data_IF_230315385659
#
_entry.id   IF_230315385659
#
_cell.length_a   1.000
_cell.length_b   1.000
_cell.length_c   1.000
_cell.angle_alpha   90.00
_cell.angle_beta   90.00
_cell.angle_gamma   90.00
#
_symmetry.space_group_name_H-M   'P 1'
#
loop_
_entity.id
_entity.type
_entity.pdbx_description
1 polymer ?
#
# COMPACT_ATOMS: atom_id res chain seq x y z
N UNK A 1 -18.30 20.37 13.79
CA UNK A 1 -18.73 19.56 12.79
C UNK A 1 -17.83 19.40 11.52
N UNK A 2 -18.18 21.14 10.70
CA UNK A 2 -18.12 20.90 9.41
C UNK A 2 -16.09 21.11 9.27
N UNK A 3 -15.70 21.35 10.10
CA UNK A 3 -14.24 21.70 10.32
C UNK A 3 -13.66 20.01 10.36
N UNK A 4 -14.37 19.24 11.18
CA UNK A 4 -14.10 17.99 11.59
C UNK A 4 -14.56 16.55 10.26
N UNK A 5 -15.36 17.14 9.40
CA UNK A 5 -16.09 16.38 8.28
C UNK A 5 -14.86 16.49 7.06
N UNK A 6 -14.35 17.61 7.24
CA UNK A 6 -13.03 18.17 5.80
C UNK A 6 -11.87 17.71 6.45
N UNK A 7 -11.51 17.96 7.95
CA UNK A 7 -10.37 16.71 8.83
C UNK A 7 -10.52 15.45 8.02
N UNK A 8 -11.38 14.44 8.20
CA UNK A 8 -11.95 13.32 8.08
C UNK A 8 -11.66 13.05 6.49
N UNK A 9 -11.94 14.11 5.47
CA UNK A 9 -12.16 13.63 3.68
C UNK A 9 -10.62 13.45 3.76
N UNK A 10 -10.05 14.50 4.42
CA UNK A 10 -8.24 15.02 3.93
C UNK A 10 -7.89 13.69 4.38
N UNK A 11 -7.76 13.34 5.48
CA UNK A 11 -7.05 12.02 6.11
C UNK A 11 -7.77 10.94 5.27
N UNK A 12 -8.96 11.21 4.93
CA UNK A 12 -9.25 9.55 3.75
C UNK A 12 -8.33 10.07 2.39
N UNK A 13 -8.70 10.89 2.22
CA UNK A 13 -7.60 11.30 0.11
C UNK A 13 -6.18 10.78 1.23
N UNK A 14 -5.24 11.28 1.91
CA UNK A 14 -3.93 11.29 2.45
C UNK A 14 -3.65 9.61 2.06
N UNK A 15 -4.55 9.09 3.23
CA UNK A 15 -4.48 7.47 3.30
C UNK A 15 -4.13 6.72 1.99
N UNK A 16 -5.68 7.05 1.64
CA UNK A 16 -5.32 6.16 0.20
C UNK A 16 -4.68 6.46 -0.84
N UNK A 17 -4.30 7.78 -1.16
CA UNK A 17 -3.13 7.94 -1.56
C UNK A 17 -1.84 7.39 -1.38
N UNK A 18 -1.00 7.71 -0.18
CA UNK A 18 -0.20 6.53 0.80
C UNK A 18 -0.30 5.29 0.45
N UNK A 19 -1.51 4.40 0.62
CA UNK A 19 -1.55 3.20 0.16
C UNK A 19 -1.28 2.86 -1.08
N UNK A 20 -1.90 3.61 -2.32
CA UNK A 20 -1.29 3.66 -3.31
C UNK A 20 -0.35 3.63 -3.95
N UNK A 21 0.67 4.67 -3.26
CA UNK A 21 2.11 4.68 -4.07
C UNK A 21 2.92 3.69 -2.80
N UNK A 22 2.14 3.36 -1.97
CA UNK A 22 2.97 1.70 -1.59
C UNK A 22 2.96 0.95 -2.12
N UNK A 23 2.05 0.45 -2.05
CA UNK A 23 1.96 -0.91 -3.52
C UNK A 23 1.94 -0.73 -4.66
N UNK A 24 2.42 0.84 -5.23
CA UNK A 24 2.77 0.66 -6.41
C UNK A 24 4.40 0.76 -6.51
N UNK A 25 5.04 1.29 -5.61
CA UNK A 25 6.35 1.48 -5.65
C UNK A 25 7.30 0.66 -4.48
N UNK A 26 7.12 0.16 -3.59
CA UNK A 26 7.19 -0.71 -2.83
C UNK A 26 7.65 -1.97 -3.33
N UNK A 27 6.58 -2.72 -4.08
CA UNK A 27 6.49 -4.11 -4.43
C UNK A 27 6.32 -5.28 -3.07
N UNK A 28 6.19 -4.62 -2.09
CA UNK A 28 5.54 -5.49 -0.72
C UNK A 28 4.88 -6.07 -1.10
N UNK A 29 4.18 -6.71 -0.52
CA UNK A 29 3.25 -7.75 -0.70
C UNK A 29 1.78 -7.28 0.11
N UNK A 30 0.60 -7.00 -0.20
CA UNK A 30 -0.36 -6.87 0.48
C UNK A 30 -0.43 -7.02 1.64
N UNK A 31 -0.53 -8.39 2.30
CA UNK A 31 -0.30 -9.46 3.40
C UNK A 31 0.86 -8.80 3.81
N UNK A 32 1.89 -8.22 3.55
CA UNK A 32 3.21 -7.87 4.45
C UNK A 32 3.08 -6.54 5.09
N UNK A 33 2.17 -5.78 4.57
CA UNK A 33 1.66 -4.57 4.89
C UNK A 33 0.51 -4.39 5.62
N UNK A 34 -0.47 -4.70 5.61
CA UNK A 34 -1.63 -4.98 6.15
C UNK A 34 -1.58 -6.15 7.17
N UNK A 35 -3.27 -6.04 7.78
CA UNK A 35 -3.27 -6.76 8.78
C UNK A 35 -4.19 -7.78 8.34
N UNK A 36 -3.68 -9.08 8.58
CA UNK A 36 -4.38 -10.81 8.64
C UNK A 36 -5.13 -10.93 9.88
N UNK A 37 -6.38 -11.23 9.46
CA UNK A 37 -7.49 -11.21 10.80
C UNK A 37 -7.12 -12.96 11.50
N UNK A 38 -6.90 -13.66 10.35
CA UNK A 38 -6.00 -14.94 10.66
C UNK A 38 -4.82 -15.35 11.52
N UNK A 39 -4.10 -14.54 11.50
CA UNK A 39 -2.35 -14.21 12.16
C UNK A 39 -1.76 -12.90 12.61
N UNK A 40 -2.31 -13.19 13.85
CA UNK A 40 -2.18 -12.04 15.12
C UNK A 40 -0.49 -11.38 14.77
N UNK A 41 0.50 -12.05 14.12
CA UNK A 41 1.52 -11.57 13.29
C UNK A 41 1.59 -10.76 12.59
N UNK A 42 0.35 -10.36 11.51
CA UNK A 42 0.34 -10.06 10.47
C UNK A 42 -0.47 -8.99 11.19
N UNK A 43 -0.09 -7.76 12.09
CA UNK A 43 -0.61 -6.58 12.87
C UNK A 43 -1.24 -5.50 11.35
N UNK A 44 -0.19 -5.90 10.27
CA UNK A 44 -0.26 -4.51 9.66
C UNK A 44 0.68 -3.71 9.83
N UNK A 45 1.44 -2.51 9.37
CA UNK A 45 2.61 -2.08 9.50
C UNK A 45 2.23 -0.67 10.03
N UNK A 46 2.86 -0.43 11.38
CA UNK A 46 2.96 0.84 12.43
C UNK A 46 3.59 1.88 11.96
N UNK A 47 3.39 3.46 12.28
CA UNK A 47 4.69 4.25 12.30
C UNK A 47 5.79 4.03 12.94
N UNK A 48 6.19 2.86 13.92
CA UNK A 48 6.97 2.48 14.52
C UNK A 48 8.22 1.87 13.39
N UNK A 49 7.78 0.61 12.45
CA UNK A 49 7.98 -0.27 12.06
C UNK A 49 8.49 0.77 10.23
N UNK A 50 8.77 2.24 10.46
CA UNK A 50 8.85 2.79 9.27
C UNK A 50 10.28 3.62 9.63
N UNK A 51 11.14 4.03 8.51
CA UNK A 51 12.49 4.70 8.84
C UNK A 51 12.24 5.84 7.25
N UNK A 52 11.69 7.13 7.87
CA UNK A 52 11.31 7.79 6.63
C UNK A 52 12.39 8.58 6.14
N UNK A 53 13.77 8.07 6.73
CA UNK A 53 14.70 9.33 6.70
C UNK A 53 15.12 8.22 6.09
N UNK A 54 15.93 7.29 6.27
CA UNK A 54 16.41 6.03 5.81
C UNK A 54 15.93 5.42 4.80
N UNK A 55 14.61 5.61 4.35
CA UNK A 55 13.90 5.38 3.03
C UNK A 55 13.62 3.45 3.04
N UNK A 56 13.37 3.11 4.21
CA UNK A 56 12.63 1.66 4.35
C UNK A 56 11.53 1.77 5.85
N UNK A 57 11.27 0.31 5.43
CA UNK A 57 10.06 -0.29 6.66
C UNK A 57 10.27 -1.47 6.80
N UNK A 58 10.15 -1.80 8.16
CA UNK A 58 10.30 -3.54 8.56
C UNK A 58 8.97 -3.86 8.19
N UNK A 59 8.80 -5.17 7.67
CA UNK A 59 7.73 -6.09 7.69
C UNK A 59 8.00 -7.46 7.80
N UNK A 60 6.06 -8.14 8.24
CA UNK A 60 6.43 -9.40 8.14
C UNK A 60 6.21 -10.04 6.93
N UNK A 61 7.78 -10.98 6.78
CA UNK A 61 7.48 -11.55 5.29
C UNK A 61 7.00 -12.84 5.77
N UNK A 62 6.67 -13.40 3.98
CA UNK A 62 5.77 -14.45 4.03
C UNK A 62 6.74 -15.98 5.06
N UNK A 63 8.33 -15.92 4.35
CA UNK A 63 9.10 -16.54 5.12
C UNK A 63 8.93 -16.79 7.16
N UNK A 64 8.06 -15.94 7.62
CA UNK A 64 7.38 -15.91 9.34
C UNK A 64 9.12 -15.30 9.86
N UNK A 65 9.65 -14.34 9.36
CA UNK A 65 10.13 -13.19 9.95
C UNK A 65 10.31 -11.63 9.68
N UNK A 66 10.48 -11.03 10.05
CA UNK A 66 10.60 -9.48 10.30
C UNK A 66 11.78 -9.16 9.15
N UNK A 67 11.85 -8.37 8.20
CA UNK A 67 12.78 -7.67 7.52
C UNK A 67 12.22 -6.50 6.75
N UNK A 68 13.25 -5.56 5.98
CA UNK A 68 13.23 -4.72 5.53
C UNK A 68 12.93 -4.73 4.30
N UNK A 69 11.72 -3.54 4.29
CA UNK A 69 11.29 -3.67 2.61
C UNK A 69 11.81 -1.90 2.03
N UNK A 70 12.58 -1.62 1.37
CA UNK A 70 12.80 0.04 0.71
C UNK A 70 11.50 0.49 0.53
N UNK A 71 11.51 1.85 1.01
CA UNK A 71 10.52 3.14 0.60
C UNK A 71 11.39 4.12 -0.41
N UNK A 72 11.20 3.60 -2.00
CA UNK A 72 11.61 5.02 -2.62
C UNK A 72 11.16 6.36 -2.45
N UNK A 73 11.58 6.94 -3.40
CA UNK A 73 11.51 8.51 -2.81
C UNK A 73 10.48 8.89 -3.09
N UNK A 74 9.67 8.32 -3.98
CA UNK A 74 8.17 9.03 -4.33
C UNK A 74 7.23 8.12 -3.34
N UNK A 75 7.77 7.62 -2.66
CA UNK A 75 6.80 7.10 -1.49
C UNK A 75 6.76 8.16 0.02
N UNK A 76 8.27 8.48 -0.09
CA UNK A 76 8.30 9.05 1.65
C UNK A 76 7.03 10.12 1.14
N UNK A 77 7.14 11.43 0.02
CA UNK A 77 6.49 12.41 0.62
C UNK A 77 4.94 12.26 0.68
N UNK A 78 4.23 11.52 -0.01
CA UNK A 78 2.92 10.93 0.53
C UNK A 78 2.67 10.32 1.64
N UNK A 79 3.86 9.74 2.03
CA UNK A 79 3.33 9.06 4.06
C UNK A 79 3.93 10.13 4.73
N UNK A 80 4.73 11.25 4.78
CA UNK A 80 4.90 12.37 5.36
C UNK A 80 3.85 13.28 5.42
N UNK A 81 3.10 13.61 4.18
CA UNK A 81 2.10 14.23 4.29
C UNK A 81 0.90 13.52 4.49
N UNK A 82 0.57 12.44 4.42
CA UNK A 82 0.10 11.26 5.71
C UNK A 82 -0.28 11.36 6.68
N UNK A 83 1.11 11.42 7.45
CA UNK A 83 1.67 11.95 9.03
C UNK A 83 1.21 12.79 9.53
N UNK A 84 2.05 13.76 8.68
CA UNK A 84 1.48 15.03 9.34
C UNK A 84 0.00 15.26 9.58
N UNK A 85 -1.46 15.09 8.95
CA UNK A 85 -1.91 15.28 8.59
C UNK A 85 -3.04 14.41 10.04
N UNK A 86 -2.62 13.07 10.11
CA UNK A 86 -3.09 12.16 10.78
C UNK A 86 -2.77 12.55 12.29
N UNK A 87 -1.60 13.11 12.66
CA UNK A 87 -0.65 13.37 13.87
C UNK A 87 -1.25 12.10 14.70
N UNK A 88 -0.71 10.90 14.69
CA UNK A 88 -0.76 9.54 15.39
C UNK A 88 -0.47 9.83 16.49
N UNK A 89 -1.24 9.33 17.85
CA UNK A 89 -1.25 9.67 19.54
C UNK A 89 0.74 9.28 19.60
N UNK A 90 0.53 7.97 18.98
CA UNK A 90 1.95 7.22 19.34
C UNK A 90 2.85 6.61 18.14
N UNK A 91 3.71 6.14 18.22
CA UNK A 91 4.10 5.30 16.61
C UNK A 91 3.61 3.76 16.46
N UNK A 92 3.40 3.51 17.43
CA UNK A 92 2.46 2.28 17.46
C UNK A 92 0.81 2.19 17.04
N UNK A 93 1.01 3.72 16.34
CA UNK A 93 -0.72 3.41 15.35
C UNK A 93 -0.06 2.70 14.29
N UNK A 94 -1.76 2.01 13.54
CA UNK A 94 -0.98 1.94 11.99
C UNK A 94 -0.79 3.03 11.36
N UNK A 95 -0.48 2.10 10.46
CA UNK A 95 0.13 3.35 9.16
C UNK A 95 -1.00 3.35 8.24
N UNK A 96 -1.90 2.22 8.06
CA UNK A 96 -3.12 2.43 7.31
C UNK A 96 -4.77 2.10 8.47
N UNK A 97 -4.93 2.80 9.27
CA UNK A 97 -5.89 2.46 10.10
C UNK A 97 -7.14 1.70 8.73
N UNK A 98 -8.25 1.22 9.64
CA UNK A 98 -9.42 1.14 9.45
C UNK A 98 -10.78 2.53 9.93
N UNK A 99 -11.32 2.83 9.17
CA UNK A 99 -12.63 3.92 8.75
C UNK A 99 -13.45 3.21 8.83
N UNK A 100 -13.33 2.20 9.01
CA UNK A 100 -14.87 1.18 9.09
C UNK A 100 -15.73 1.92 10.42
N UNK A 101 -16.78 2.57 10.51
CA UNK A 101 -17.49 3.01 11.58
C UNK A 101 -17.74 2.14 12.39
N UNK A 102 -17.94 0.96 11.72
CA UNK A 102 -18.87 0.19 12.97
C UNK A 102 -17.82 -0.71 13.96
N UNK A 103 -16.03 -0.85 13.24
CA UNK A 103 -15.55 -1.24 14.23
C UNK A 103 -15.27 -0.38 14.76
N UNK A 104 -14.86 0.89 14.43
CA UNK A 104 -14.43 2.01 15.13
C UNK A 104 -15.77 2.07 16.39
N UNK A 105 -16.79 2.34 16.13
CA UNK A 105 -17.96 2.52 17.53
C UNK A 105 -18.06 1.28 18.14
N UNK A 106 -17.93 -0.01 17.59
CA UNK A 106 -17.53 -0.66 18.55
C UNK A 106 -16.12 -0.69 19.39
N UNK A 107 -15.20 -0.83 18.91
CA UNK A 107 -13.71 -0.45 19.58
C UNK A 107 -14.03 0.62 20.67
N UNK A 108 -14.46 1.89 20.26
CA UNK A 108 -14.52 3.12 21.09
C UNK A 108 -15.49 2.85 22.36
N UNK A 109 -16.38 2.10 22.07
CA UNK A 109 -17.60 2.04 23.34
C UNK A 109 -16.79 0.65 24.32
N UNK A 110 -15.96 0.06 23.59
CA UNK A 110 -15.24 -0.59 24.68
C UNK A 110 -14.58 -0.45 25.31
N UNK A 111 -13.61 0.24 24.94
CA UNK A 111 -12.12 0.56 25.49
C UNK A 111 -12.90 2.01 26.16
N UNK A 112 -13.45 2.36 26.10
CA UNK A 112 -14.19 3.71 26.68
C UNK A 112 -14.86 3.01 27.99
N UNK A 113 -15.55 1.98 28.02
CA UNK A 113 -16.37 1.45 29.05
C UNK A 113 -15.13 0.57 30.36
N UNK A 114 -14.36 0.01 29.40
CA UNK A 114 -12.97 -0.45 29.82
C UNK A 114 -12.33 0.50 31.07
N UNK A 115 -12.10 2.06 30.30
CA UNK A 115 -11.72 3.33 31.12
C UNK A 115 -12.79 3.50 32.32
N UNK A 116 -14.09 2.88 32.76
CA UNK A 116 -14.88 3.24 33.46
C UNK A 116 -15.96 4.49 33.27
N UNK A 117 -15.97 4.64 31.49
CA UNK A 117 -16.74 5.46 31.44
C UNK A 117 -18.41 4.79 31.13
N UNK A 118 -19.33 5.93 31.50
CA UNK A 118 -20.75 5.28 31.51
C UNK A 118 -21.12 5.07 29.96
N UNK A 119 -22.24 4.20 29.34
CA UNK A 119 -22.90 3.95 28.20
C UNK A 119 -23.31 5.56 27.62
N UNK A 120 -24.15 6.20 28.54
CA UNK A 120 -24.77 7.89 28.20
C UNK A 120 -23.78 8.63 27.79
N UNK A 121 -22.61 8.72 28.60
CA UNK A 121 -21.40 9.59 28.21
C UNK A 121 -20.24 9.09 26.88
N UNK A 122 -20.29 8.06 26.99
CA UNK A 122 -19.99 7.79 25.90
C UNK A 122 -20.56 7.77 24.52
N UNK A 123 -21.65 7.94 24.38
CA UNK A 123 -22.60 8.01 23.42
C UNK A 123 -22.79 9.56 22.98
N UNK A 124 -22.55 10.70 23.80
CA UNK A 124 -22.51 11.84 23.99
C UNK A 124 -21.19 12.38 23.79
N UNK A 125 -20.33 11.77 24.28
CA UNK A 125 -18.91 12.22 24.21
C UNK A 125 -19.01 11.54 22.18
N UNK A 126 -19.09 10.49 21.40
CA UNK A 126 -19.12 10.39 19.79
C UNK A 126 -19.55 11.06 19.72
N UNK A 127 -20.94 11.80 19.92
CA UNK A 127 -21.80 12.78 19.24
C UNK A 127 -20.76 14.02 19.17
N UNK A 128 -20.04 14.47 19.68
CA UNK A 128 -19.25 15.39 19.09
C UNK A 128 -18.51 15.53 18.32
N UNK A 129 -17.99 14.18 17.52
CA UNK A 129 -17.46 14.30 16.85
C UNK A 129 -18.11 13.49 15.21
N UNK A 130 -17.39 14.25 14.06
CA UNK A 130 -17.74 13.87 12.61
C UNK A 130 -18.32 12.72 12.56
N UNK A 131 -16.77 12.02 13.04
CA UNK A 131 -16.55 10.66 12.84
C UNK A 131 -15.88 9.88 13.96
N UNK A 132 -15.98 8.61 14.38
CA UNK A 132 -15.60 7.83 15.24
C UNK A 132 -13.92 7.97 14.88
N UNK A 133 -12.94 8.30 13.75
CA UNK A 133 -11.46 7.98 14.01
C UNK A 133 -11.05 9.32 14.97
N UNK A 134 -11.95 10.05 14.72
CA UNK A 134 -11.80 11.53 14.82
C UNK A 134 -11.14 11.00 16.72
N UNK A 135 -12.46 11.18 17.32
CA UNK A 135 -12.27 10.25 18.73
C UNK A 135 -11.49 9.22 18.96
N UNK A 136 -11.32 8.41 18.08
CA UNK A 136 -10.48 7.42 18.50
C UNK A 136 -8.41 8.08 18.34
N UNK A 137 -8.37 9.21 17.45
CA UNK A 137 -7.19 10.03 17.69
C UNK A 137 -7.15 10.65 18.58
N UNK A 138 -7.79 11.27 19.18
CA UNK A 138 -8.35 12.72 20.26
C UNK A 138 -7.54 11.43 22.00
N UNK A 139 -8.20 10.75 21.95
CA UNK A 139 -8.20 9.65 22.77
C UNK A 139 -7.26 8.27 23.01
N UNK A 140 -6.41 8.03 22.23
CA UNK A 140 -5.27 7.38 21.89
C UNK A 140 -5.68 5.95 22.11
N UNK A 141 -7.42 6.09 21.51
CA UNK A 141 -7.88 4.54 21.20
C UNK A 141 -7.40 3.76 19.58
N UNK A 142 -6.32 3.09 19.51
CA UNK A 142 -5.78 2.60 18.65
C UNK A 142 -6.70 1.54 17.69
N UNK A 143 -6.83 1.97 16.65
CA UNK A 143 -7.40 1.17 15.51
C UNK A 143 -7.06 -0.06 14.98
N UNK A 144 -7.81 -1.08 14.47
CA UNK A 144 -6.63 -2.46 13.99
C UNK A 144 -6.20 -1.31 12.56
N UNK A 145 -5.12 -2.33 11.82
CA UNK A 145 -5.07 -2.00 10.52
C UNK A 145 -5.96 -1.89 9.21
N UNK A 146 -5.94 -1.92 8.18
CA UNK A 146 -6.78 -2.06 7.18
C UNK A 146 -6.35 -3.59 7.17
N UNK A 147 -7.89 -4.50 6.35
CA UNK A 147 -7.33 -5.75 5.57
C UNK A 147 -6.85 -5.69 4.40
N UNK A 148 -6.45 -6.84 3.96
CA UNK A 148 -6.44 -6.89 2.56
C UNK A 148 -7.25 -6.96 1.84
N UNK A 149 -8.89 -7.13 1.92
CA UNK A 149 -10.09 -7.18 1.56
C UNK A 149 -10.37 -5.66 1.65
N UNK A 150 -9.84 -5.10 2.40
CA UNK A 150 -10.32 -3.54 2.75
C UNK A 150 -9.41 -2.71 2.10
N UNK A 151 -8.28 -2.93 1.67
CA UNK A 151 -7.53 -2.46 0.59
C UNK A 151 -8.01 -2.93 -1.23
N UNK A 152 -8.59 -4.00 -1.06
CA UNK A 152 -9.25 -4.03 -2.54
C UNK A 152 -9.93 -3.41 -2.71
N UNK A 153 -11.34 -3.25 -1.54
CA UNK A 153 -12.19 -2.14 -1.38
C UNK A 153 -12.09 -0.68 -2.18
N UNK A 154 -10.94 -0.37 -1.30
CA UNK A 154 -10.41 1.07 -1.18
C UNK A 154 -9.93 1.57 -3.01
N UNK A 155 -8.92 0.03 -3.51
CA UNK A 155 -8.32 0.60 -4.88
C UNK A 155 -9.68 0.36 -5.97
N UNK A 156 -10.47 -0.75 -5.77
CA UNK A 156 -11.95 -0.63 -6.64
C UNK A 156 -12.43 1.11 -7.04
N UNK A 157 -12.72 1.19 -5.54
CA UNK A 157 -13.44 2.49 -5.83
C UNK A 157 -12.50 3.69 -5.83
N UNK A 158 -11.51 3.48 -5.94
CA UNK A 158 -10.20 4.30 -6.93
C UNK A 158 -10.59 4.39 -8.13
N UNK A 159 -10.20 3.33 -8.94
CA UNK A 159 -10.04 2.93 -10.27
C UNK A 159 -11.39 3.17 -10.92
N UNK A 160 -12.85 2.89 -10.24
CA UNK A 160 -14.22 3.56 -10.39
C UNK A 160 -14.60 4.79 -10.64
N UNK A 161 -13.72 5.76 -9.13
CA UNK A 161 -13.56 7.27 -9.10
C UNK A 161 -12.25 8.05 -10.70
N UNK A 162 -11.77 7.17 -10.31
CA UNK A 162 -10.25 7.68 -11.71
C UNK A 162 -10.62 7.12 -13.24
N UNK A 163 -11.89 6.75 -13.55
CA UNK A 163 -12.71 6.21 -14.63
C UNK A 163 -11.53 5.24 -15.27
N UNK A 164 -10.86 4.25 -14.77
CA UNK A 164 -9.68 4.00 -15.20
C UNK A 164 -10.06 2.24 -15.75
N UNK A 165 -9.66 2.35 -17.19
CA UNK A 165 -10.41 1.58 -18.05
C UNK A 165 -8.91 -0.04 -17.72
N UNK A 166 -9.31 -0.89 -17.71
CA UNK A 166 -8.76 -1.93 -17.16
C UNK A 166 -8.95 -2.99 -17.93
N UNK A 167 -8.63 -3.46 -19.43
CA UNK A 167 -8.52 -4.80 -20.15
C UNK A 167 -7.45 -6.03 -19.05
N UNK A 168 -8.10 -6.57 -18.35
CA UNK A 168 -8.16 -7.46 -17.75
C UNK A 168 -8.54 -8.83 -17.53
N UNK A 169 -8.47 -10.11 -17.67
CA UNK A 169 -9.73 -10.85 -17.49
C UNK A 169 -9.87 -11.05 -15.91
N UNK A 170 -9.42 -10.56 -14.75
CA UNK A 170 -9.56 -11.63 -13.55
C UNK A 170 -10.43 -9.92 -12.41
N UNK A 171 -9.96 -8.77 -12.87
CA UNK A 171 -9.77 -7.58 -12.29
C UNK A 171 -10.69 -6.64 -12.76
N UNK A 172 -11.64 -5.80 -12.53
CA UNK A 172 -12.06 -4.28 -13.47
C UNK A 172 -11.05 -3.35 -12.15
N UNK A 173 -10.26 -3.74 -11.76
CA UNK A 173 -9.82 -2.47 -10.76
C UNK A 173 -8.36 -2.81 -10.90
N UNK A 174 -7.26 -1.64 -10.18
CA UNK A 174 -5.80 -1.88 -10.06
C UNK A 174 -5.53 -2.48 -8.80
N UNK A 175 -5.98 -3.76 -9.09
CA UNK A 175 -5.48 -4.80 -8.01
C UNK A 175 -4.34 -4.46 -6.88
N UNK A 176 -3.95 -4.84 -5.86
CA UNK A 176 -2.51 -4.25 -4.88
C UNK A 176 -1.32 -5.49 -5.69
N UNK A 177 -1.45 -6.78 -6.47
CA UNK A 177 -0.53 -7.36 -7.12
C UNK A 177 0.04 -6.30 -8.66
N UNK A 178 -1.06 -5.60 -9.10
CA UNK A 178 -0.45 -4.75 -9.97
C UNK A 178 0.38 -4.08 -10.66
N UNK A 179 0.34 -3.48 -8.78
CA UNK A 179 1.69 -2.76 -8.76
C UNK A 179 2.88 -3.46 -8.72
N UNK A 180 2.97 -4.19 -7.85
CA UNK A 180 4.16 -5.32 -7.81
C UNK A 180 4.75 -5.88 -9.10
N UNK A 181 3.60 -6.33 -9.79
CA UNK A 181 3.76 -6.53 -11.09
C UNK A 181 4.90 -5.66 -11.67
N UNK A 182 4.24 -4.56 -12.11
CA UNK A 182 4.61 -3.39 -12.81
C UNK A 182 5.93 -2.72 -12.28
N UNK A 183 6.39 -2.84 -10.84
CA UNK A 183 8.06 -2.43 -10.52
C UNK A 183 8.50 -3.55 -10.71
N UNK A 184 7.80 -4.86 -10.79
CA UNK A 184 8.77 -5.67 -11.09
C UNK A 184 9.25 -5.63 -12.51
N UNK A 185 8.85 -5.44 -13.52
CA UNK A 185 8.98 -5.14 -14.63
C UNK A 185 9.98 -4.06 -15.11
N UNK A 186 9.28 -3.09 -14.68
CA UNK A 186 10.56 -1.48 -14.54
C UNK A 186 11.61 -2.13 -14.10
N UNK A 187 11.82 -3.27 -12.88
CA UNK A 187 13.18 -3.30 -12.31
C UNK A 187 14.15 -4.12 -13.13
N UNK A 188 12.79 -5.02 -13.79
CA UNK A 188 13.72 -6.17 -14.78
C UNK A 188 14.65 -5.72 -16.15
N UNK A 189 13.57 -4.50 -16.72
CA UNK A 189 14.33 -3.82 -17.61
C UNK A 189 15.16 -2.69 -17.59
N UNK A 190 15.25 -2.31 -16.38
CA UNK A 190 16.02 -1.42 -15.99
C UNK A 190 17.73 -1.63 -15.30
N UNK A 191 17.59 -2.64 -14.99
CA UNK A 191 18.66 -3.49 -14.31
C UNK A 191 18.75 -5.08 -13.97
N UNK A 192 17.71 -5.93 -14.60
CA UNK A 192 17.97 -7.08 -14.96
C UNK A 192 17.15 -7.85 -14.13
N UNK A 193 17.20 -9.21 -13.94
CA UNK A 193 16.78 -9.76 -13.12
C UNK A 193 16.98 -10.10 -12.07
N UNK A 194 18.80 -10.01 -11.22
CA UNK A 194 19.47 -10.07 -10.21
C UNK A 194 18.48 -9.41 -9.40
N UNK A 195 18.52 -7.66 -9.80
CA UNK A 195 18.08 -6.84 -9.05
C UNK A 195 16.82 -6.47 -8.79
N UNK A 196 16.04 -6.99 -9.68
CA UNK A 196 15.10 -7.42 -9.24
C UNK A 196 14.40 -8.63 -8.19
N UNK A 197 14.69 -9.38 -8.56
CA UNK A 197 14.61 -10.46 -7.51
C UNK A 197 15.03 -10.20 -6.12
N UNK A 198 16.26 -9.42 -6.06
CA UNK A 198 16.55 -8.88 -4.67
C UNK A 198 15.36 -7.52 -3.97
N UNK A 199 14.93 -6.68 -4.99
CA UNK A 199 13.97 -5.70 -4.21
C UNK A 199 12.73 -6.76 -4.46
N UNK A 200 12.23 -7.75 -4.68
CA UNK A 200 11.10 -8.28 -4.73
C UNK A 200 11.11 -9.17 -3.79
N UNK A 201 11.96 -9.50 -3.35
CA UNK A 201 12.25 -10.71 -2.22
C UNK A 201 11.73 -12.16 -3.03
N UNK A 202 12.11 -12.41 -4.01
CA UNK A 202 11.90 -13.35 -4.61
C UNK A 202 12.81 -14.41 -5.06
N UNK A 203 13.02 -15.46 -5.53
CA UNK A 203 14.81 -16.16 -6.35
C UNK A 203 14.48 -15.81 -7.87
N UNK A 204 15.58 -15.23 -8.22
CA UNK A 204 15.82 -14.93 -9.83
C UNK A 204 15.07 -15.52 -10.39
N UNK A 205 15.15 -17.04 -10.37
CA UNK A 205 14.48 -17.90 -11.49
C UNK A 205 12.94 -17.56 -11.59
N UNK A 206 12.37 -17.28 -10.34
CA UNK A 206 10.88 -17.27 -10.24
C UNK A 206 10.92 -15.88 -11.31
N UNK A 207 11.64 -14.66 -11.45
CA UNK A 207 11.32 -13.39 -11.65
C UNK A 207 11.59 -13.50 -13.24
N UNK A 208 12.52 -14.38 -13.84
CA UNK A 208 13.15 -14.62 -14.93
C UNK A 208 11.27 -15.99 -15.49
N UNK A 209 11.33 -16.53 -14.93
CA UNK A 209 10.24 -17.27 -15.22
C UNK A 209 8.61 -16.29 -15.58
N UNK A 210 8.64 -15.10 -14.85
CA UNK A 210 7.04 -14.05 -15.07
C UNK A 210 7.38 -12.95 -15.72
N UNK A 211 8.71 -13.31 -15.96
CA UNK A 211 8.94 -11.90 -16.64
C UNK A 211 9.96 -12.46 -18.36
N UNK A 212 9.78 -13.61 -18.47
CA UNK A 212 10.93 -13.87 -19.55
C UNK A 212 10.08 -13.08 -21.19
N UNK A 213 9.15 -12.90 -21.17
CA UNK A 213 8.35 -12.24 -21.84
C UNK A 213 9.05 -10.84 -22.34
N UNK A 214 9.89 -10.13 -21.14
CA UNK A 214 10.60 -8.78 -22.18
C UNK A 214 12.00 -9.62 -22.47
N UNK A 215 12.83 -10.11 -22.16
CA UNK A 215 14.22 -10.57 -22.84
C UNK A 215 13.76 -10.98 -24.14
N UNK A 216 12.35 -11.77 -24.67
CA UNK A 216 11.78 -12.47 -25.65
C UNK A 216 11.66 -11.38 -26.88
N UNK A 217 10.82 -10.00 -25.94
CA UNK A 217 10.69 -8.62 -26.88
C UNK A 217 12.11 -8.25 -27.12
N UNK A 218 13.15 -8.21 -26.73
CA UNK A 218 14.27 -7.14 -26.47
C UNK A 218 15.23 -7.67 -27.54
N UNK A 219 15.00 -9.26 -27.83
CA UNK A 219 15.46 -10.08 -28.12
C UNK A 219 15.26 -9.74 -30.24
N UNK A 220 13.92 -9.82 -30.33
CA UNK A 220 12.85 -9.77 -31.45
C UNK A 220 13.38 -8.63 -31.39
N UNK A 221 13.47 -7.13 -30.92
CA UNK A 221 13.70 -5.94 -31.36
C UNK A 221 15.26 -5.86 -32.30
N UNK A 222 16.32 -6.27 -31.11
CA UNK A 222 17.76 -6.44 -31.71
C UNK A 222 17.69 -7.28 -33.16
N UNK A 223 16.92 -8.47 -33.20
CA UNK A 223 17.15 -9.07 -34.54
C UNK A 223 16.86 -7.98 -35.44
N UNK A 224 15.47 -7.48 -35.47
CA UNK A 224 15.01 -6.92 -36.10
C UNK A 224 15.50 -5.59 -36.84
N UNK A 225 16.33 -5.11 -35.55
CA UNK A 225 17.45 -4.07 -35.97
C UNK A 225 18.84 -4.35 -36.19
N UNK A 226 19.03 -5.60 -36.33
CA UNK A 226 19.99 -5.95 -37.36
C UNK A 226 19.75 -6.64 -38.75
N UNK A 227 18.42 -7.28 -39.09
CA UNK A 227 17.85 -7.59 -40.34
C UNK A 227 17.71 -6.68 -41.22
N UNK A 228 17.41 -4.93 -40.38
CA UNK A 228 17.18 -4.09 -41.36
C UNK A 228 18.58 -3.15 -41.84
N UNK A 229 19.70 -3.54 -40.54
CA UNK A 229 20.86 -3.16 -41.08
C UNK A 229 21.73 -3.74 -42.36
N UNK A 230 21.47 -4.70 -42.53
CA UNK A 230 21.77 -5.50 -43.46
C UNK A 230 21.06 -5.44 -44.54
N UNK A 231 19.65 -5.15 -44.52
CA UNK A 231 18.83 -4.67 -45.66
C UNK A 231 19.85 -3.13 -46.68
N UNK A 232 20.10 -2.63 -45.70
CA UNK A 232 20.43 -0.81 -45.96
C UNK A 232 21.69 -1.40 -46.75
N UNK A 233 22.55 -2.44 -46.24
CA UNK A 233 23.88 -2.71 -46.77
C UNK A 233 23.64 -3.35 -48.33
N UNK A 234 22.34 -3.94 -48.25
CA UNK A 234 22.57 -4.44 -49.70
C UNK A 234 21.89 -3.59 -50.91
N UNK A 235 21.17 -2.45 -50.33
CA UNK A 235 20.73 -1.39 -51.23
C UNK A 235 21.28 -0.35 -51.99
N UNK A 236 22.77 -0.49 -51.11
CA UNK A 236 23.58 0.54 -51.93
C UNK A 236 24.79 0.07 -52.81
N UNK A 237 24.61 -1.39 -53.24
CA UNK A 237 25.29 -1.73 -54.11
C UNK A 237 24.66 -2.01 -55.49
#
# INVERSE_FOLDING_TARGET
LDKQRARYAALKAARDRALVFVLAYTAVRVGELLRDPNDPRRRGVRWEDLSLDDGSMDVYRKKQQWDAASLPDPVISPLRSYRKLMVPPTERWPVFPTFDQRTLAGLIRDELADRGERPEAITERRAEYARDLLLALDTDIRPPSITTDGARSILRRLSETAEIDIDHTKHDYLAPHGGRRGMGEVLVRAFGYTVAARYLDNSEEMVRERYSHIEAGELGDAATEALNEIDTLDGEA
#
